data_IF_444771762217
#
_entry.id   IF_444771762217
#
_cell.length_a   1.000
_cell.length_b   1.000
_cell.length_c   1.000
_cell.angle_alpha   90.00
_cell.angle_beta   90.00
_cell.angle_gamma   90.00
#
_symmetry.space_group_name_H-M   'P 1'
#
loop_
_entity.id
_entity.type
_entity.pdbx_description
1 polymer ?
#
# COMPACT_ATOMS: atom_id res chain seq x y z
N UNK A 1 -4.10 -0.89 -27.82
CA UNK A 1 -4.21 -2.83 -27.84
C UNK A 1 -5.95 -2.79 -26.97
N UNK A 2 -7.08 -3.85 -28.08
CA UNK A 2 -7.88 -4.59 -27.84
C UNK A 2 -8.30 -5.07 -26.61
N UNK A 3 -9.45 -5.34 -26.65
CA UNK A 3 -9.70 -6.25 -25.38
C UNK A 3 -9.18 -7.61 -24.94
N UNK A 4 -7.75 -7.76 -25.82
CA UNK A 4 -7.58 -8.86 -25.06
C UNK A 4 -6.12 -8.94 -24.13
N UNK A 5 -6.57 -9.68 -23.09
CA UNK A 5 -5.40 -10.41 -22.02
C UNK A 5 -4.16 -10.74 -22.34
N UNK A 6 -2.86 -9.84 -22.48
CA UNK A 6 -1.72 -10.47 -23.15
C UNK A 6 -0.95 -10.95 -22.09
N UNK A 7 -0.71 -10.83 -20.98
CA UNK A 7 -0.29 -11.26 -20.09
C UNK A 7 -0.85 -11.32 -18.19
N UNK A 8 -1.38 -12.11 -18.06
CA UNK A 8 -1.90 -12.27 -16.60
C UNK A 8 -1.44 -11.94 -15.38
N UNK A 9 -0.23 -11.14 -15.24
CA UNK A 9 0.89 -11.37 -14.00
C UNK A 9 1.78 -10.62 -14.05
N UNK A 10 1.55 -9.36 -14.49
CA UNK A 10 1.81 -8.06 -14.24
C UNK A 10 1.85 -7.39 -12.57
N UNK A 11 3.31 -7.69 -12.02
CA UNK A 11 3.42 -7.32 -10.70
C UNK A 11 3.67 -5.70 -11.03
N UNK A 12 1.94 -5.35 -10.15
CA UNK A 12 1.69 -3.85 -9.87
C UNK A 12 1.96 -2.91 -8.27
N UNK A 13 2.78 -4.04 -7.60
CA UNK A 13 2.94 -3.67 -6.39
C UNK A 13 4.81 -4.17 -5.66
N UNK A 14 5.37 -3.61 -4.95
CA UNK A 14 6.98 -3.88 -4.54
C UNK A 14 7.01 -3.08 -3.71
N UNK A 15 8.04 -4.01 -2.74
CA UNK A 15 8.46 -3.51 -1.36
C UNK A 15 9.69 -2.16 -2.29
N UNK A 16 10.49 -1.26 -1.74
CA UNK A 16 11.52 -0.62 -2.09
C UNK A 16 12.04 -0.29 -0.58
N UNK A 17 12.87 -0.62 -0.60
CA UNK A 17 13.73 -0.19 0.52
C UNK A 17 13.32 -1.17 1.85
N UNK A 18 13.71 -0.65 2.78
CA UNK A 18 13.20 -0.81 4.13
C UNK A 18 11.91 -0.10 4.67
N UNK A 19 11.15 -1.02 4.38
CA UNK A 19 9.65 -0.72 4.73
C UNK A 19 8.68 0.38 4.11
N UNK A 20 8.61 0.10 2.85
CA UNK A 20 7.94 1.58 1.68
C UNK A 20 7.42 -0.15 1.17
N UNK A 21 6.53 0.11 0.61
CA UNK A 21 5.61 -0.27 -0.21
C UNK A 21 5.39 0.35 -1.59
N UNK A 22 5.05 0.37 -2.78
CA UNK A 22 4.22 1.37 -3.84
C UNK A 22 3.76 0.23 -4.59
N UNK A 23 2.84 0.95 -4.94
CA UNK A 23 1.62 -0.06 -6.17
C UNK A 23 1.72 1.60 -7.63
N UNK A 24 1.30 0.94 -8.41
CA UNK A 24 0.48 1.52 -9.76
C UNK A 24 -0.29 1.40 -10.75
N UNK A 25 -1.07 2.46 -11.45
CA UNK A 25 -1.93 1.97 -12.48
C UNK A 25 -1.34 2.79 -13.36
N UNK A 26 -1.89 2.40 -14.61
CA UNK A 26 -1.28 3.47 -15.86
C UNK A 26 -0.32 1.67 -17.01
N UNK A 27 0.47 2.87 -17.98
CA UNK A 27 1.28 1.91 -18.22
C UNK A 27 2.36 0.98 -17.51
N UNK A 28 2.69 0.11 -17.83
CA UNK A 28 3.53 -0.89 -17.43
C UNK A 28 5.05 -0.29 -17.39
N UNK A 29 5.27 0.34 -18.64
CA UNK A 29 6.88 0.90 -18.96
C UNK A 29 6.82 2.30 -18.03
N UNK A 30 6.49 2.49 -18.12
CA UNK A 30 6.36 4.17 -17.33
C UNK A 30 6.31 3.77 -15.71
N UNK A 31 5.74 2.63 -15.18
CA UNK A 31 5.87 2.81 -14.29
C UNK A 31 6.98 2.10 -13.11
N UNK A 32 8.30 1.33 -14.33
CA UNK A 32 8.94 0.83 -14.14
C UNK A 32 10.17 2.11 -14.22
N UNK A 33 10.04 3.24 -14.82
CA UNK A 33 10.88 4.27 -14.46
C UNK A 33 10.49 4.68 -13.61
N UNK A 34 9.12 5.32 -13.00
CA UNK A 34 8.71 5.92 -11.70
C UNK A 34 9.02 4.99 -10.31
N UNK A 35 9.05 3.64 -10.28
CA UNK A 35 10.02 3.15 -8.86
C UNK A 35 11.26 3.51 -9.10
N UNK A 36 12.00 3.00 -10.28
CA UNK A 36 13.40 3.46 -9.77
C UNK A 36 13.60 4.68 -9.43
N UNK A 37 13.11 5.74 -9.87
CA UNK A 37 13.41 7.56 -9.82
C UNK A 37 12.55 7.33 -8.15
N UNK A 38 11.85 6.89 -7.54
CA UNK A 38 11.01 6.81 -6.39
C UNK A 38 11.87 6.23 -5.56
N UNK A 39 12.75 5.09 -5.45
CA UNK A 39 13.92 3.92 -4.83
C UNK A 39 14.91 4.88 -4.86
N UNK A 40 15.59 5.76 -5.47
CA UNK A 40 16.74 6.59 -5.41
C UNK A 40 16.46 7.66 -4.76
N UNK A 41 15.37 8.64 -4.45
CA UNK A 41 14.49 9.70 -3.75
C UNK A 41 14.18 8.67 -2.14
N UNK A 42 14.11 7.95 -1.97
CA UNK A 42 13.84 6.90 -1.10
C UNK A 42 15.04 7.01 -0.12
N UNK A 43 16.45 6.63 -0.71
CA UNK A 43 17.68 6.41 -0.83
C UNK A 43 18.25 7.81 -0.52
N UNK A 44 17.93 8.71 -1.32
CA UNK A 44 18.63 10.23 -0.84
C UNK A 44 18.08 10.87 0.17
N UNK A 45 17.11 10.54 0.86
CA UNK A 45 16.01 10.83 1.61
C UNK A 45 15.48 9.80 3.05
N UNK A 46 16.74 8.91 3.66
CA UNK A 46 16.10 8.19 4.48
C UNK A 46 15.18 8.07 5.47
N UNK A 47 14.13 7.33 5.91
CA UNK A 47 13.38 7.37 6.90
C UNK A 47 12.11 9.16 6.45
N UNK A 48 12.71 9.87 5.37
CA UNK A 48 11.77 10.84 5.06
C UNK A 48 10.62 10.42 3.91
N UNK A 49 9.69 9.69 3.98
CA UNK A 49 8.84 9.19 2.93
C UNK A 49 8.13 10.73 2.19
N UNK A 50 7.66 11.44 3.07
CA UNK A 50 6.81 12.65 2.60
C UNK A 50 7.87 13.70 1.41
N UNK A 51 9.53 13.70 2.13
CA UNK A 51 10.09 14.00 1.13
C UNK A 51 10.44 13.66 -0.46
N UNK A 52 11.00 12.62 0.15
CA UNK A 52 10.89 11.77 -0.81
C UNK A 52 9.84 11.88 -2.48
N UNK A 53 8.73 11.94 -1.98
CA UNK A 53 7.42 11.64 -2.92
C UNK A 53 7.02 12.87 -3.54
N UNK A 54 7.44 14.00 -2.37
CA UNK A 54 7.50 15.53 -2.97
C UNK A 54 8.10 15.81 -4.13
N UNK A 55 9.34 14.95 -4.02
CA UNK A 55 10.64 15.42 -4.81
C UNK A 55 10.75 14.67 -6.07
N UNK A 56 10.07 13.56 -6.43
CA UNK A 56 9.90 12.59 -7.25
C UNK A 56 8.61 13.55 -8.06
N UNK A 57 7.74 13.99 -7.23
CA UNK A 57 6.51 14.50 -8.10
C UNK A 57 6.27 15.95 -9.13
N UNK A 58 7.99 16.54 -8.24
CA UNK A 58 8.46 18.23 -8.67
C UNK A 58 9.35 17.50 -10.09
N UNK A 59 9.97 16.44 -9.91
CA UNK A 59 10.94 16.18 -11.08
C UNK A 59 9.68 15.36 -12.12
N UNK A 60 9.00 14.59 -11.30
CA UNK A 60 7.67 14.30 -12.50
C UNK A 60 7.45 14.98 -13.47
N UNK A 61 6.72 16.52 -12.94
CA UNK A 61 5.98 17.34 -13.27
C UNK A 61 6.91 18.29 -14.29
N UNK A 62 8.30 18.35 -14.05
CA UNK A 62 9.32 19.42 -14.42
C UNK A 62 9.99 18.15 -15.82
N UNK A 63 10.44 17.28 -15.46
CA UNK A 63 11.54 16.39 -16.42
C UNK A 63 10.70 16.50 -18.08
N UNK A 64 11.45 16.24 -18.39
CA UNK A 64 11.08 16.52 -20.06
C UNK A 64 10.60 15.09 -20.59
N UNK A 65 11.05 14.29 -19.80
CA UNK A 65 10.40 12.51 -20.44
C UNK A 65 9.45 12.24 -19.79
N UNK A 66 10.02 12.14 -18.29
CA UNK A 66 8.76 11.47 -16.99
C UNK A 66 7.48 12.20 -17.30
N UNK A 67 6.98 13.85 -17.40
CA UNK A 67 6.10 14.60 -17.39
C UNK A 67 5.45 13.76 -18.68
N UNK A 68 6.06 12.96 -19.64
CA UNK A 68 4.96 12.46 -20.23
C UNK A 68 4.79 11.02 -20.15
N UNK A 69 5.15 10.60 -18.87
CA UNK A 69 4.62 9.03 -18.54
C UNK A 69 2.92 8.82 -17.96
N UNK A 70 2.21 8.33 -18.56
CA UNK A 70 0.87 7.99 -17.78
C UNK A 70 0.56 7.18 -16.38
N UNK A 71 0.87 7.23 -15.68
CA UNK A 71 0.47 6.67 -14.65
C UNK A 71 0.35 7.19 -13.13
N UNK A 72 0.03 6.52 -12.15
CA UNK A 72 -0.65 6.98 -10.66
C UNK A 72 0.13 5.81 -10.07
N UNK A 73 0.61 6.65 -9.03
CA UNK A 73 1.49 5.75 -7.65
C UNK A 73 0.57 5.69 -6.55
N UNK A 74 1.01 4.61 -5.67
CA UNK A 74 0.61 4.93 -4.61
C UNK A 74 2.15 4.48 -3.55
N UNK A 75 2.68 5.57 -2.62
CA UNK A 75 3.44 4.99 -1.98
C UNK A 75 3.17 4.54 -0.17
N UNK A 76 3.53 3.83 0.10
CA UNK A 76 3.00 3.70 1.74
C UNK A 76 4.14 3.51 2.76
N UNK A 77 4.30 3.84 3.75
CA UNK A 77 5.74 3.54 4.69
C UNK A 77 4.34 3.18 5.86
N UNK A 78 4.81 2.72 7.22
CA UNK A 78 4.19 2.64 8.66
C UNK A 78 3.44 3.83 9.05
N UNK A 79 3.59 4.32 8.86
CA UNK A 79 3.28 6.06 9.20
C UNK A 79 2.42 6.69 8.08
N UNK A 80 2.65 6.56 6.87
CA UNK A 80 2.15 7.97 5.76
C UNK A 80 2.06 6.55 4.87
N UNK A 81 0.70 7.40 4.10
CA UNK A 81 0.51 6.60 2.58
C UNK A 81 0.13 7.63 1.63
N UNK A 82 0.76 8.06 0.23
CA UNK A 82 0.60 8.85 -0.92
C UNK A 82 -0.08 8.39 -1.78
N UNK A 83 -0.87 8.92 -2.66
CA UNK A 83 -1.16 8.75 -4.05
C UNK A 83 -0.37 10.44 -5.25
N UNK A 84 0.56 9.97 -6.01
CA UNK A 84 1.42 10.34 -6.33
C UNK A 84 0.94 10.44 -8.14
N UNK A 85 0.60 11.70 -9.05
CA UNK A 85 0.01 11.56 -9.87
C UNK A 85 1.30 12.36 -10.89
N UNK A 86 1.07 12.36 -12.03
CA UNK A 86 2.03 12.98 -13.44
C UNK A 86 1.79 14.64 -13.43
N UNK A 87 0.92 15.11 -12.86
CA UNK A 87 0.75 16.52 -13.05
C UNK A 87 1.58 17.06 -11.66
N UNK A 88 2.22 16.32 -10.48
CA UNK A 88 2.99 16.90 -9.37
C UNK A 88 2.02 17.24 -7.97
N UNK A 89 0.96 16.21 -8.00
CA UNK A 89 0.22 15.87 -6.85
C UNK A 89 0.57 15.04 -5.86
N UNK A 90 1.05 15.20 -4.97
CA UNK A 90 0.90 14.33 -3.87
C UNK A 90 0.01 14.43 -2.73
N UNK A 91 -0.51 13.65 -2.41
CA UNK A 91 -2.00 13.93 -2.29
C UNK A 91 -2.08 12.54 -0.59
N UNK A 92 -2.03 12.82 0.88
CA UNK A 92 -2.77 12.23 1.79
C UNK A 92 -4.02 12.20 1.90
N UNK A 93 -4.66 10.81 2.04
CA UNK A 93 -6.00 10.77 1.83
C UNK A 93 -5.95 10.61 3.99
N UNK A 94 -7.12 11.18 3.94
CA UNK A 94 -7.62 11.60 5.31
C UNK A 94 -8.39 9.91 6.11
N UNK A 95 -8.36 9.19 5.46
CA UNK A 95 -9.52 8.23 5.54
C UNK A 95 -8.40 6.57 6.03
N UNK A 96 -7.07 7.10 4.81
CA UNK A 96 -5.56 5.72 5.11
C UNK A 96 -6.43 4.98 3.73
N UNK A 97 -7.46 5.25 2.83
CA UNK A 97 -7.96 4.56 1.77
C UNK A 97 -7.61 5.22 0.36
N UNK A 98 -7.12 4.52 -0.35
CA UNK A 98 -6.84 4.46 -1.74
C UNK A 98 -7.11 3.67 -2.63
N UNK A 99 -7.56 3.95 -3.77
CA UNK A 99 -7.82 3.18 -5.25
C UNK A 99 -7.34 4.22 -6.42
N UNK A 100 -6.98 3.21 -6.98
CA UNK A 100 -6.18 3.51 -8.46
C UNK A 100 -6.66 2.50 -9.50
N UNK A 101 -6.09 2.69 -10.56
CA UNK A 101 -6.74 1.95 -12.00
C UNK A 101 -8.44 1.93 -12.30
N UNK A 102 -8.48 1.07 -12.94
CA UNK A 102 -9.76 1.03 -13.85
C UNK A 102 -10.82 0.56 -12.61
N UNK A 103 -10.35 -0.60 -11.81
CA UNK A 103 -11.15 -0.88 -10.31
C UNK A 103 -11.15 0.01 -9.33
N UNK A 104 -10.50 0.91 -9.46
CA UNK A 104 -10.01 1.25 -7.88
C UNK A 104 -11.80 1.99 -7.73
N UNK A 105 -12.43 3.02 -8.35
CA UNK A 105 -13.65 3.57 -7.43
C UNK A 105 -14.14 2.63 -6.95
N UNK A 106 -14.47 1.47 -7.59
CA UNK A 106 -14.96 0.58 -6.80
C UNK A 106 -14.40 0.15 -5.48
N UNK A 107 -13.04 -0.22 -5.78
CA UNK A 107 -12.15 -1.29 -4.23
C UNK A 107 -12.23 0.30 -3.73
N UNK A 108 -12.39 1.72 -4.09
CA UNK A 108 -12.56 2.55 -2.74
C UNK A 108 -14.07 2.70 -1.91
N UNK A 109 -14.81 2.42 -3.02
CA UNK A 109 -16.14 2.70 -2.05
C UNK A 109 -16.64 1.39 -1.59
N UNK A 110 -15.73 0.42 -2.16
CA UNK A 110 -16.03 -0.79 -0.95
C UNK A 110 -15.35 -1.00 0.12
N UNK A 111 -13.83 -0.12 0.21
CA UNK A 111 -13.17 -0.26 1.71
C UNK A 111 -13.63 0.87 2.66
N UNK A 112 -14.43 2.22 2.11
CA UNK A 112 -14.75 2.76 2.94
C UNK A 112 -16.42 2.03 3.34
N UNK A 113 -16.97 1.75 3.20
CA UNK A 113 -18.17 0.82 3.90
C UNK A 113 -17.85 -0.25 4.33
N UNK A 114 -16.26 -1.15 4.50
CA UNK A 114 -16.04 -1.63 5.00
C UNK A 114 -15.07 -1.70 6.36
N UNK A 115 -14.72 0.13 6.50
CA UNK A 115 -13.69 0.39 7.42
C UNK A 115 -13.98 0.20 8.72
N UNK A 116 -15.18 0.76 8.84
CA UNK A 116 -15.84 0.60 10.23
C UNK A 116 -16.44 -0.56 10.72
N UNK A 117 -16.22 -1.33 10.28
CA UNK A 117 -17.09 -2.78 10.49
C UNK A 117 -15.86 -3.41 11.09
N UNK A 118 -16.80 -3.93 12.30
CA UNK A 118 -15.71 -4.40 13.55
C UNK A 118 -15.31 -5.83 13.00
N UNK A 119 -14.08 -6.49 13.76
CA UNK A 119 -13.64 -7.96 13.30
C UNK A 119 -13.01 -7.84 11.78
N UNK A 120 -12.96 -6.72 10.88
CA UNK A 120 -11.86 -6.62 9.50
C UNK A 120 -10.50 -5.91 9.74
N UNK A 121 -9.70 -6.18 9.24
CA UNK A 121 -8.51 -5.80 9.82
C UNK A 121 -8.15 -5.51 7.85
N UNK A 122 -7.39 -4.48 7.85
CA UNK A 122 -7.10 -3.85 6.75
C UNK A 122 -6.49 -4.72 5.44
N UNK A 123 -5.98 -6.24 5.39
CA UNK A 123 -5.73 -7.24 4.88
C UNK A 123 -7.20 -7.95 4.20
N UNK A 124 -8.28 -7.78 4.84
CA UNK A 124 -9.21 -8.45 4.96
C UNK A 124 -10.29 -7.35 3.83
N UNK A 125 -10.36 -6.33 4.61
CA UNK A 125 -10.84 -5.44 3.79
C UNK A 125 -10.38 -4.77 2.36
N UNK A 126 -9.04 -5.23 2.43
CA UNK A 126 -8.64 -4.69 1.09
C UNK A 126 -8.75 -5.95 0.03
N UNK A 127 -8.64 -7.19 0.61
CA UNK A 127 -9.36 -8.23 -0.26
C UNK A 127 -10.73 -8.51 -0.88
N UNK A 128 -11.54 -7.90 0.30
CA UNK A 128 -13.13 -7.89 -0.41
C UNK A 128 -12.93 -6.89 -1.07
N UNK A 129 -12.84 -5.45 -1.22
CA UNK A 129 -12.84 -4.27 -1.70
C UNK A 129 -12.21 -4.78 -3.02
N UNK A 130 -10.85 -5.85 -3.65
CA UNK A 130 -10.65 -6.07 -4.55
C UNK A 130 -11.50 -7.31 -5.27
N UNK A 131 -12.15 -7.83 -4.71
CA UNK A 131 -13.03 -8.94 -5.30
C UNK A 131 -14.05 -8.51 -5.73
N UNK A 132 -14.98 -7.28 -5.30
CA UNK A 132 -15.96 -6.39 -5.82
C UNK A 132 -15.14 -5.67 -6.79
N UNK A 133 -14.24 -5.02 -6.73
CA UNK A 133 -13.65 -4.22 -8.02
C UNK A 133 -13.73 -5.22 -9.44
N UNK A 134 -13.16 -6.28 -8.95
CA UNK A 134 -12.72 -7.46 -10.00
C UNK A 134 -14.33 -7.82 -10.67
N UNK A 135 -14.92 -8.38 -9.82
CA UNK A 135 -16.34 -8.66 -9.90
C UNK A 135 -17.36 -7.32 -10.38
N UNK A 136 -16.98 -6.29 -10.72
CA UNK A 136 -17.82 -5.24 -11.37
C UNK A 136 -17.04 -4.46 -12.50
N UNK A 137 -15.92 -4.42 -12.46
CA UNK A 137 -15.13 -4.09 -13.31
C UNK A 137 -14.58 -4.74 -14.68
N UNK A 138 -14.65 -4.45 -15.87
CA UNK A 138 -14.21 -5.56 -16.90
C UNK A 138 -12.83 -5.93 -17.13
N UNK A 139 -12.00 -4.57 -16.88
CA UNK A 139 -10.91 -4.34 -16.51
C UNK A 139 -9.87 -4.66 -15.53
N UNK A 140 -11.17 -5.33 -14.12
CA UNK A 140 -9.88 -6.03 -13.37
C UNK A 140 -10.09 -7.09 -13.05
N UNK A 141 -8.97 -7.77 -12.63
CA UNK A 141 -8.90 -9.23 -12.95
C UNK A 141 -8.86 -9.75 -11.12
N UNK A 142 -9.30 -11.01 -10.96
CA UNK A 142 -9.40 -11.68 -9.83
C UNK A 142 -7.74 -12.34 -9.29
N UNK A 143 -6.61 -11.45 -9.72
CA UNK A 143 -5.09 -11.93 -10.04
C UNK A 143 -4.56 -11.04 -8.48
N UNK A 144 -5.10 -10.65 -7.26
CA UNK A 144 -4.41 -9.94 -6.17
C UNK A 144 -3.14 -10.37 -6.02
N UNK A 145 -2.01 -9.39 -6.08
CA UNK A 145 -0.97 -9.45 -5.26
C UNK A 145 -1.07 -8.21 -3.81
N UNK A 146 -1.12 -9.09 -2.60
CA UNK A 146 -0.82 -8.11 -1.72
C UNK A 146 0.38 -8.20 -0.91
N UNK A 147 0.84 -6.70 -0.57
CA UNK A 147 1.85 -6.26 0.44
C UNK A 147 1.34 -5.90 1.96
N UNK A 148 1.64 -6.34 2.47
CA UNK A 148 1.46 -5.79 4.11
C UNK A 148 3.13 -4.54 4.79
N UNK A 149 2.70 -3.87 5.70
CA UNK A 149 3.22 -2.95 6.65
C UNK A 149 2.98 -3.32 7.96
N UNK A 150 3.43 -3.72 8.81
CA UNK A 150 3.41 -3.74 10.35
C UNK A 150 3.75 -2.46 10.51
N UNK A 151 2.09 -1.92 11.23
CA UNK A 151 2.19 -0.95 11.94
C UNK A 151 2.77 -0.95 13.21
N UNK A 152 3.59 0.16 14.38
CA UNK A 152 3.72 0.07 15.77
C UNK A 152 2.71 -0.60 16.51
N UNK A 153 1.62 0.05 16.15
CA UNK A 153 0.50 -1.10 17.15
C UNK A 153 0.74 -2.28 16.97
N UNK A 154 0.75 -3.15 15.97
CA UNK A 154 0.59 -4.65 16.06
C UNK A 154 1.80 -4.96 17.02
N UNK A 155 3.21 -4.73 16.92
CA UNK A 155 3.99 -4.68 17.46
C UNK A 155 3.71 -4.68 19.48
N UNK A 156 2.72 -3.53 19.83
CA UNK A 156 2.16 -3.39 21.39
C UNK A 156 1.63 -4.50 21.52
N UNK A 157 0.45 -5.08 20.79
CA UNK A 157 -0.42 -6.22 21.08
C UNK A 157 0.23 -7.60 21.36
N UNK A 158 1.09 -7.54 20.43
CA UNK A 158 2.19 -9.12 20.19
C UNK A 158 2.86 -9.13 21.47
N UNK A 159 3.56 -7.81 22.22
CA UNK A 159 4.40 -7.72 23.27
C UNK A 159 2.87 -7.80 24.41
N UNK A 160 2.25 -7.28 24.42
CA UNK A 160 1.18 -7.30 25.96
C UNK A 160 0.67 -8.55 25.72
N UNK A 161 0.14 -9.44 25.23
CA UNK A 161 0.10 -11.20 25.14
C UNK A 161 1.27 -12.16 25.55
N UNK A 162 2.61 -11.83 25.43
CA UNK A 162 3.62 -12.56 25.86
C UNK A 162 3.99 -12.07 26.80
N UNK A 163 3.85 -10.79 27.25
CA UNK A 163 3.98 -10.58 29.04
C UNK A 163 2.88 -11.05 29.80
N UNK A 164 1.89 -11.17 29.31
CA UNK A 164 0.67 -11.57 29.87
C UNK A 164 0.51 -13.52 29.95
N UNK A 165 1.69 -13.97 28.95
CA UNK A 165 1.50 -15.40 29.45
C UNK A 165 2.18 -15.33 30.02
N UNK A 166 3.76 -14.54 30.45
CA UNK A 166 5.32 -14.91 30.99
C UNK A 166 5.07 -14.68 32.88
N UNK A 167 3.83 -13.75 32.41
CA UNK A 167 3.53 -13.72 34.18
C UNK A 167 2.66 -14.66 34.89
N UNK A 168 1.37 -15.18 34.05
CA UNK A 168 0.42 -16.78 33.95
C UNK A 168 1.71 -17.77 34.41
N UNK A 169 2.55 -17.86 33.54
CA UNK A 169 3.88 -19.10 33.59
C UNK A 169 4.32 -18.98 35.01
N UNK A 170 4.64 -17.96 35.40
CA UNK A 170 5.44 -17.62 36.92
C UNK A 170 4.57 -17.34 37.78
N UNK A 171 3.31 -17.28 37.69
CA UNK A 171 2.33 -17.02 38.79
C UNK A 171 2.05 -18.21 39.11
N UNK A 172 1.86 -19.64 38.46
CA UNK A 172 1.68 -21.24 38.70
C UNK A 172 2.11 -21.73 39.77
N UNK A 173 3.78 -21.20 39.89
CA UNK A 173 4.67 -22.07 40.14
C UNK A 173 4.92 -21.84 41.30
N UNK A 174 4.17 -20.76 42.53
CA UNK A 174 4.47 -20.42 43.95
C UNK A 174 3.02 -21.18 44.56
N UNK A 175 2.62 -21.84 44.25
CA UNK A 175 1.41 -22.61 44.71
C UNK A 175 1.69 -24.01 45.32
N UNK A 176 2.65 -24.65 44.78
CA UNK A 176 2.50 -25.92 44.87
C UNK A 176 3.83 -26.44 45.78
N UNK A 177 3.90 -25.53 46.72
CA UNK A 177 4.70 -25.53 48.16
C UNK A 177 4.28 -25.15 49.59
N UNK A 178 3.32 -26.26 50.24
CA UNK A 178 2.96 -25.76 51.55
C UNK A 178 1.83 -27.11 51.79
#
# INVERSE_FOLDING_TARGET
MGSEIIKHNVIKVRKLGDGVISGFAGSTADAFTLFERLEQKIEEHPGQLTRACVELAKNWRTDKYLRRLEATMIVADKHHMFQITGNGDVLEPSNGIIGIGSGGSYALAASKALIDVEGLGAMDIAKKAMDIAANTCVYTNDKFQILTLDSDASAEEEGGEKEKKEVEEKGGEVKSAA
#
